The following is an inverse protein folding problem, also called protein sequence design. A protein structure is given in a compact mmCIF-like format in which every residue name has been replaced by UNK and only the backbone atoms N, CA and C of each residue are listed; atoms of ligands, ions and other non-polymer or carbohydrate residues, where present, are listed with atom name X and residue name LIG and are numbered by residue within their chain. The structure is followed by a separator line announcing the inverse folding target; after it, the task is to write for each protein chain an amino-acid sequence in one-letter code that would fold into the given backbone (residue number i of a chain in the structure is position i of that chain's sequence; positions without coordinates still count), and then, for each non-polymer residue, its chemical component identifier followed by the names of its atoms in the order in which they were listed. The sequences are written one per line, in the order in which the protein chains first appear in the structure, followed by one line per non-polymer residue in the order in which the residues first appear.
data_IF_693853195614
#
_entry.id   IF_693853195614
#
_cell.length_a   1.000
_cell.length_b   1.000
_cell.length_c   1.000
_cell.angle_alpha   90.00
_cell.angle_beta   90.00
_cell.angle_gamma   90.00
#
_symmetry.space_group_name_H-M   'P 1'
#
loop_
_entity.id
_entity.type
_entity.pdbx_description
1 polymer ?
#
# COMPACT_ATOMS: atom_id res chain seq x y z
N UNK A 1 -3.33 3.83 -7.35
CA UNK A 1 -4.09 3.01 -6.62
C UNK A 1 -5.36 3.59 -6.61
N UNK A 2 -6.17 2.62 -7.22
CA UNK A 2 -7.71 3.07 -6.70
C UNK A 2 -8.15 2.38 -5.50
N UNK A 3 -8.50 3.15 -4.94
CA UNK A 3 -9.19 2.80 -2.79
C UNK A 3 -9.75 1.59 -3.06
N UNK A 4 -8.64 0.45 -2.34
CA UNK A 4 -8.70 -0.79 -2.21
C UNK A 4 -9.76 -0.92 -1.18
N UNK A 5 -10.38 -0.52 -0.10
CA UNK A 5 -11.35 -0.48 0.94
C UNK A 5 -12.60 0.04 0.36
N UNK A 6 -12.95 0.24 -1.49
CA UNK A 6 -14.31 0.06 -1.51
C UNK A 6 -14.42 -1.07 -3.07
N UNK A 7 -13.78 -1.74 -2.82
CA UNK A 7 -13.99 -3.12 -3.95
C UNK A 7 -14.76 -4.28 -2.95
N UNK A 8 -15.74 -4.21 -3.32
CA UNK A 8 -17.04 -5.01 -3.38
C UNK A 8 -16.85 -6.48 -4.22
N UNK A 9 -17.37 -7.14 -3.49
CA UNK A 9 -17.39 -8.34 -4.42
C UNK A 9 -18.17 -8.28 -5.89
N UNK A 10 -18.55 -7.06 -6.00
CA UNK A 10 -19.71 -6.73 -7.41
C UNK A 10 -18.13 -5.73 -8.54
N UNK A 11 -17.03 -5.37 -8.09
CA UNK A 11 -16.06 -4.48 -8.50
C UNK A 11 -15.22 -5.42 -9.15
N UNK A 12 -15.85 -6.52 -10.01
CA UNK A 12 -14.65 -7.51 -11.14
C UNK A 12 -13.73 -6.68 -11.84
N UNK A 13 -14.41 -5.95 -12.29
CA UNK A 13 -13.58 -4.87 -13.35
C UNK A 13 -12.45 -4.15 -12.79
N UNK A 14 -12.40 -3.72 -11.16
CA UNK A 14 -11.60 -2.97 -10.71
C UNK A 14 -10.70 -3.68 -10.26
N UNK A 15 -11.05 -5.02 -9.79
CA UNK A 15 -9.69 -6.03 -9.40
C UNK A 15 -9.12 -6.88 -10.35
N UNK A 16 -9.72 -7.30 -11.62
CA UNK A 16 -9.28 -7.29 -12.75
C UNK A 16 -8.44 -5.80 -13.59
N UNK A 17 -8.12 -4.61 -13.37
CA UNK A 17 -7.20 -3.84 -13.67
C UNK A 17 -6.29 -3.76 -12.87
N UNK A 18 -6.07 -4.18 -11.55
CA UNK A 18 -5.57 -3.91 -10.31
C UNK A 18 -4.53 -4.84 -10.58
N UNK A 19 -5.20 -6.58 -10.67
CA UNK A 19 -4.49 -7.81 -11.06
C UNK A 19 -3.27 -7.23 -12.23
N UNK A 20 -4.00 -7.17 -13.17
CA UNK A 20 -3.23 -6.70 -14.09
C UNK A 20 -2.11 -6.23 -14.62
N UNK A 21 -2.48 -4.66 -13.15
CA UNK A 21 -1.01 -4.09 -12.70
C UNK A 21 0.01 -4.42 -12.49
N UNK A 22 -0.06 -5.73 -11.68
CA UNK A 22 0.33 -6.03 -10.89
C UNK A 22 1.23 -6.94 -11.48
N UNK A 23 1.13 -8.13 -12.62
CA UNK A 23 1.21 -8.82 -13.46
C UNK A 23 2.61 -7.75 -14.25
N UNK A 24 1.74 -7.09 -15.16
CA UNK A 24 2.29 -5.88 -15.76
C UNK A 24 3.75 -5.17 -15.89
N UNK A 25 3.59 -4.61 -14.32
CA UNK A 25 4.54 -4.08 -13.82
C UNK A 25 5.83 -5.20 -13.58
N UNK A 26 5.42 -6.33 -12.85
CA UNK A 26 6.69 -7.06 -12.59
C UNK A 26 7.55 -7.92 -13.23
N UNK A 27 6.44 -7.76 -15.26
CA UNK A 27 7.09 -8.13 -15.96
C UNK A 27 8.11 -7.11 -16.88
N UNK A 28 7.38 -5.48 -16.65
CA UNK A 28 8.55 -4.71 -17.14
C UNK A 28 9.81 -4.42 -16.24
N UNK A 29 9.24 -4.35 -15.49
CA UNK A 29 10.41 -4.40 -14.25
C UNK A 29 11.81 -5.89 -14.50
N UNK A 30 10.83 -6.56 -14.82
CA UNK A 30 11.92 -7.99 -15.19
C UNK A 30 12.99 -7.90 -16.34
N UNK A 31 11.91 -7.48 -17.55
CA UNK A 31 12.94 -6.99 -18.70
C UNK A 31 13.79 -6.07 -18.80
N UNK A 32 13.40 -5.16 -17.95
CA UNK A 32 14.39 -3.82 -17.45
C UNK A 32 15.43 -4.31 -16.70
N UNK A 33 15.38 -5.49 -16.51
CA UNK A 33 16.96 -6.29 -15.41
C UNK A 33 16.62 -5.49 -14.00
N UNK A 34 15.83 -5.14 -13.24
CA UNK A 34 15.59 -4.86 -12.24
C UNK A 34 15.75 -6.64 -11.25
N UNK A 35 16.55 -6.24 -10.13
CA UNK A 35 16.62 -7.44 -8.90
C UNK A 35 15.19 -8.28 -8.30
N UNK A 36 14.99 -9.79 -8.46
CA UNK A 36 13.65 -10.50 -7.87
C UNK A 36 13.26 -9.39 -7.20
N UNK A 37 14.17 -9.42 -5.83
CA UNK A 37 13.54 -8.85 -5.13
C UNK A 37 12.23 -7.53 -5.15
N UNK A 38 12.81 -6.54 -6.33
CA UNK A 38 11.96 -5.43 -6.59
C UNK A 38 10.49 -6.17 -7.10
N UNK A 39 11.29 -7.15 -8.63
CA UNK A 39 10.40 -7.70 -9.14
C UNK A 39 9.25 -8.07 -8.47
N UNK A 40 9.14 -8.75 -7.29
CA UNK A 40 8.29 -9.84 -5.95
C UNK A 40 7.64 -8.69 -5.40
N UNK A 41 7.99 -7.24 -5.20
CA UNK A 41 7.75 -5.75 -4.37
C UNK A 41 6.84 -5.82 -5.21
N UNK A 42 6.69 -5.34 -6.68
CA UNK A 42 5.95 -5.20 -7.83
C UNK A 42 4.79 -6.06 -7.79
N UNK A 43 4.76 -7.07 -8.00
CA UNK A 43 3.51 -8.37 -8.26
C UNK A 43 2.81 -8.27 -6.53
N UNK A 44 3.30 -8.53 -5.77
CA UNK A 44 2.83 -8.85 -4.49
C UNK A 44 2.16 -7.54 -3.40
N UNK A 45 2.77 -6.09 -3.92
CA UNK A 45 2.05 -5.33 -3.00
C UNK A 45 0.91 -4.69 -2.85
N UNK A 46 -0.25 -5.50 -3.53
CA UNK A 46 -1.91 -5.55 -3.14
C UNK A 46 -1.65 -7.47 -2.36
N UNK A 47 -0.85 -8.16 -1.92
CA UNK A 47 -0.98 -8.77 -1.12
C UNK A 47 -1.73 -8.48 0.10
N UNK A 48 -2.41 -9.35 1.30
CA UNK A 48 -2.77 -9.07 2.16
C UNK A 48 -2.10 -9.25 3.27
N UNK A 49 -1.90 -9.06 4.30
CA UNK A 49 -0.86 -9.61 5.99
C UNK A 49 -1.51 -10.72 5.86
N UNK A 50 -3.33 -10.90 5.84
CA UNK A 50 -3.72 -12.26 6.17
C UNK A 50 -4.05 -13.37 5.29
N UNK A 51 -3.14 -12.98 4.05
CA UNK A 51 -3.22 -13.58 2.72
C UNK A 51 -4.32 -13.73 2.29
N UNK A 52 -5.78 -13.03 2.32
CA UNK A 52 -6.63 -12.67 1.33
C UNK A 52 -6.37 -11.71 -0.20
N UNK A 53 -5.23 -10.85 -0.01
CA UNK A 53 -5.26 -9.85 -0.92
C UNK A 53 -4.94 -11.13 -2.51
N UNK A 54 -3.96 -10.26 -3.40
CA UNK A 54 -3.67 -10.92 -4.60
C UNK A 54 -2.32 -10.05 -5.35
N UNK A 55 -1.75 -10.85 -6.53
CA UNK A 55 -2.46 -12.14 -7.25
C UNK A 55 -2.73 -13.32 -6.37
N UNK A 56 -1.47 -14.19 -5.25
CA UNK A 56 -1.28 -15.47 -5.21
C UNK A 56 -1.77 -15.24 -3.88
N UNK A 57 -2.40 -14.67 -2.97
CA UNK A 57 -3.24 -14.92 -1.72
C UNK A 57 -1.93 -15.53 -1.24
N UNK A 58 -0.89 -14.79 -0.76
CA UNK A 58 0.14 -15.06 0.24
C UNK A 58 -0.15 -14.30 1.37
N UNK A 59 0.29 -15.05 2.30
CA UNK A 59 0.27 -14.50 3.85
C UNK A 59 1.28 -13.54 4.06
N UNK A 60 1.49 -13.23 5.54
CA UNK A 60 2.91 -12.54 6.13
C UNK A 60 4.02 -13.61 6.22
N UNK A 61 4.10 -14.85 6.23
CA UNK A 61 5.22 -15.41 6.59
C UNK A 61 5.92 -15.20 5.00
N UNK A 62 5.36 -15.60 3.81
CA UNK A 62 5.73 -15.18 2.43
C UNK A 62 6.20 -14.21 2.02
N UNK A 63 5.85 -13.03 2.59
CA UNK A 63 5.86 -11.77 2.24
C UNK A 63 7.23 -10.95 2.95
N UNK A 64 8.10 -10.95 1.20
CA UNK A 64 9.28 -10.17 1.67
C UNK A 64 9.23 -8.95 2.45
N UNK A 65 9.59 -8.52 3.40
CA UNK A 65 9.44 -7.32 4.16
C UNK A 65 9.46 -5.84 3.77
N UNK A 66 10.20 -5.94 2.47
CA UNK A 66 10.23 -4.85 1.81
C UNK A 66 8.49 -4.55 0.80
N UNK A 67 7.89 -5.65 0.81
CA UNK A 67 6.45 -5.93 -0.10
C UNK A 67 5.62 -5.03 1.27
N UNK A 68 5.64 -5.49 2.58
CA UNK A 68 4.83 -5.06 3.55
C UNK A 68 5.11 -3.96 4.33
N UNK A 69 6.12 -3.13 3.84
CA UNK A 69 6.44 -1.86 3.92
C UNK A 69 5.86 -0.89 3.13
N UNK A 70 5.67 -1.55 1.31
CA UNK A 70 5.58 -0.84 0.24
C UNK A 70 4.03 -0.84 0.52
N UNK A 71 3.52 -1.91 1.10
CA UNK A 71 1.59 -1.86 0.62
C UNK A 71 1.45 -0.38 1.61
N UNK A 72 1.97 -0.51 2.66
CA UNK A 72 1.24 0.40 3.94
C UNK A 72 1.94 2.02 2.99
N UNK A 73 3.02 2.34 2.16
CA UNK A 73 3.20 3.47 2.21
C UNK A 73 2.10 3.72 0.91
N UNK A 74 2.40 2.76 -0.07
CA UNK A 74 1.75 3.24 -0.98
C UNK A 74 0.10 3.24 -0.73
N UNK A 75 -0.69 2.83 0.29
CA UNK A 75 -1.83 3.13 0.43
C UNK A 75 -2.29 3.90 0.77
N UNK A 76 -1.03 4.44 2.15
CA UNK A 76 -1.04 6.26 2.43
C UNK A 76 -1.13 7.41 1.63
N UNK A 77 0.26 6.79 0.67
CA UNK A 77 0.15 7.90 -0.38
C UNK A 77 -1.00 8.04 -1.17
N UNK A 78 -0.78 7.15 -1.64
CA UNK A 78 -2.84 7.15 -2.83
C UNK A 78 -4.05 7.98 -1.99
N UNK A 79 -4.27 7.48 -0.93
CA UNK A 79 -4.97 8.22 0.51
C UNK A 79 -4.83 9.91 0.49
N UNK A 80 -3.57 10.29 0.81
CA UNK A 80 -3.03 11.36 1.22
C UNK A 80 -2.88 12.28 -0.17
N UNK A 81 -3.09 11.57 -1.50
CA UNK A 81 -2.26 12.16 -2.89
C UNK A 81 -3.40 12.79 -3.19
N UNK A 82 -3.58 14.16 -4.22
CA UNK A 82 -4.79 14.40 -5.33
C UNK A 82 -4.74 13.66 -6.61
N UNK A 83 -5.59 13.13 -6.96
CA UNK A 83 -5.93 11.71 -8.13
C UNK A 83 -6.57 12.35 -9.00
N UNK A 84 -6.60 12.61 -11.06
CA UNK A 84 -7.55 12.63 -11.46
C UNK A 84 -8.65 12.61 -11.21
N UNK A 85 -9.23 11.52 -10.45
CA UNK A 85 -10.98 11.08 -10.10
C UNK A 85 -11.27 11.64 -8.99
N UNK A 86 -10.57 11.56 -7.94
CA UNK A 86 -10.73 11.97 -6.50
C UNK A 86 -9.43 12.73 -5.67
N UNK A 87 -10.48 13.98 -5.03
CA UNK A 87 -9.50 14.58 -3.93
C UNK A 87 -8.65 13.62 -2.39
N UNK A 88 -7.79 14.16 -2.21
CA UNK A 88 -6.94 14.10 -1.42
C UNK A 88 -7.92 13.37 0.20
N UNK A 89 -7.71 12.59 0.53
CA UNK A 89 -8.24 12.59 1.86
C UNK A 89 -7.64 13.30 2.98
N UNK A 90 -8.12 13.77 4.06
CA UNK A 90 -7.62 13.99 5.85
C UNK A 90 -6.33 12.94 6.08
N UNK A 91 -5.21 13.68 6.44
CA UNK A 91 -4.78 12.50 6.89
C UNK A 91 -5.25 11.73 8.24
N UNK A 92 -5.82 12.64 9.39
CA UNK A 92 -5.89 11.15 10.06
C UNK A 92 -7.39 10.73 9.68
N UNK A 93 -7.57 10.27 8.80
CA UNK A 93 -8.57 9.34 7.73
C UNK A 93 -7.70 8.46 7.06
N UNK A 94 -6.43 8.90 6.95
CA UNK A 94 -5.90 7.89 6.28
C UNK A 94 -5.06 7.16 7.32
N UNK A 95 -4.94 7.56 8.70
CA UNK A 95 -4.46 6.76 9.90
C UNK A 95 -5.60 6.17 10.34
N UNK A 96 -6.48 6.29 10.68
CA UNK A 96 -7.43 5.68 10.79
C UNK A 96 -7.96 4.63 9.92
N UNK A 97 -7.99 4.51 8.34
CA UNK A 97 -8.10 3.79 8.05
C UNK A 97 -6.74 2.20 8.13
N UNK A 98 -5.45 3.07 7.54
CA UNK A 98 -4.19 2.10 8.18
C UNK A 98 -4.64 1.49 9.65
N UNK A 99 -4.85 1.69 10.34
CA UNK A 99 -4.75 0.94 11.77
C UNK A 99 -6.25 -0.13 12.06
N UNK A 100 -7.32 0.61 11.11
CA UNK A 100 -8.61 0.23 11.12
C UNK A 100 -7.98 -1.45 10.68
N UNK A 101 -7.03 -1.28 9.28
CA UNK A 101 -6.61 -2.44 8.32
C UNK A 101 -5.44 -3.24 8.91
N UNK A 102 -4.68 -3.36 10.12
CA UNK A 102 -3.70 -3.57 10.43
C UNK A 102 -3.65 -4.64 10.90
N UNK A 103 -3.54 -5.80 10.70
CA UNK A 103 -3.57 -7.05 11.07
C UNK A 103 -4.76 -8.24 9.80
N UNK A 104 -4.59 -7.25 8.99
CA UNK A 104 -5.53 -8.18 7.59
C UNK A 104 -5.14 -7.54 6.39
N UNK A 105 -5.48 -6.39 6.07
CA UNK A 105 -4.42 -5.58 4.99
C UNK A 105 -3.10 -5.24 5.19
N UNK A 106 -2.40 -5.10 6.38
CA UNK A 106 -1.46 -4.45 6.50
C UNK A 106 -0.63 -5.05 7.65
N UNK A 107 0.36 -5.33 7.53
CA UNK A 107 1.49 -5.41 8.69
C UNK A 107 1.24 -4.54 10.00
N UNK A 108 0.41 -5.26 11.12
CA UNK A 108 -0.06 -4.38 12.41
C UNK A 108 1.85 -3.58 12.87
N UNK A 109 2.73 -4.26 12.67
CA UNK A 109 4.12 -3.42 13.38
C UNK A 109 4.35 -2.56 12.33
N UNK A 110 4.31 -2.90 11.17
CA UNK A 110 4.58 -1.43 10.24
C UNK A 110 4.06 -0.66 9.99
N UNK A 111 2.50 -0.28 10.21
CA UNK A 111 1.80 0.60 10.56
C UNK A 111 2.06 1.45 11.58
N UNK A 112 1.99 0.93 12.95
CA UNK A 112 2.51 1.30 14.25
C UNK A 112 3.59 2.11 13.76
N UNK A 113 4.98 1.42 13.35
CA UNK A 113 6.35 2.42 12.83
C UNK A 113 5.79 3.50 12.04
N UNK A 114 5.24 3.23 11.03
CA UNK A 114 4.83 4.01 10.27
C UNK A 114 4.04 5.75 10.65
N UNK A 115 2.93 4.99 11.65
CA UNK A 115 2.15 5.97 12.36
C UNK A 115 2.94 7.05 13.04
N UNK A 116 4.15 5.96 14.04
CA UNK A 116 5.22 7.05 14.69
C UNK A 116 5.71 8.20 14.17
N UNK A 117 6.36 8.02 12.52
CA UNK A 117 7.01 8.40 12.10
C UNK A 117 6.46 9.70 11.54
N UNK A 118 5.23 9.46 11.14
CA UNK A 118 4.70 10.38 10.59
C UNK A 118 4.43 11.39 11.99
N UNK A 119 3.96 11.40 13.26
CA UNK A 119 4.24 12.29 14.46
C UNK A 119 5.40 12.91 14.19
N UNK A 120 6.69 12.00 14.45
CA UNK A 120 7.93 12.55 14.51
C UNK A 120 8.42 13.88 13.32
N UNK A 121 7.74 13.51 12.49
CA UNK A 121 7.94 14.50 11.28
C UNK A 121 7.02 15.40 11.00
N UNK A 122 5.93 15.23 11.39
CA UNK A 122 5.08 16.92 11.73
C UNK A 122 5.68 17.85 13.19
N UNK A 123 5.75 16.99 13.45
CA UNK A 123 6.64 17.66 15.09
C UNK A 123 8.08 18.69 14.46
N UNK A 124 8.74 18.12 13.75
CA UNK A 124 9.62 18.64 13.12
C UNK A 124 9.49 19.50 11.19
N UNK A 125 8.33 19.87 11.51
CA UNK A 125 8.14 20.62 10.30
C UNK A 125 7.52 21.94 11.60
N UNK A 126 6.54 21.51 12.24
CA UNK A 126 6.06 22.61 13.66
C UNK A 126 7.35 23.01 13.70
N UNK A 127 8.30 22.60 14.26
CA UNK A 127 9.64 23.35 15.41
C UNK A 127 10.44 23.95 14.06
N UNK A 128 10.48 23.78 12.79
CA UNK A 128 11.08 24.34 11.31
C UNK A 128 9.92 25.55 11.04
N UNK A 129 9.08 25.85 11.08
CA UNK A 129 8.15 26.69 10.74
C UNK A 129 7.98 26.87 9.36
N UNK A 130 8.00 25.44 8.71
CA UNK A 130 7.42 25.45 7.27
C UNK A 130 6.08 25.08 7.36
N UNK A 131 5.35 25.52 6.98
CA UNK A 131 4.33 25.80 6.79
C UNK A 131 3.48 26.82 5.23
#
# INVERSE_FOLDING_TARGET
MLNSSRITENDTDLKEKILQHTIQGSKILKAAGFNEKIIDMALHHHEFYNGHGFPNKIGYDDLFLGTRILSVCNAYDAMVSDRPHRKALHENTAREYLSYYAGTQFDPEIVKMFLDELDNNQDMKKVNGLN
#
